data_IF_248995447396
#
_entry.id   IF_248995447396
#
_cell.length_a   1.000
_cell.length_b   1.000
_cell.length_c   1.000
_cell.angle_alpha   90.00
_cell.angle_beta   90.00
_cell.angle_gamma   90.00
#
_symmetry.space_group_name_H-M   'P 1'
#
loop_
_entity.id
_entity.type
_entity.pdbx_description
1 polymer ?
#
# COMPACT_ATOMS: atom_id res chain seq x y z
N UNK A 1 -2.06 6.65 -12.98
CA UNK A 1 -2.38 8.14 -13.10
C UNK A 1 -3.77 8.40 -12.24
N UNK A 2 -4.96 7.92 -12.32
CA UNK A 2 -6.41 7.96 -12.16
C UNK A 2 -6.32 7.95 -10.01
N UNK A 3 -5.93 6.75 -9.81
CA UNK A 3 -5.54 6.94 -8.52
C UNK A 3 -4.59 7.97 -8.04
N UNK A 4 -3.54 8.50 -8.14
CA UNK A 4 -3.05 9.44 -7.80
C UNK A 4 -3.84 10.96 -7.81
N UNK A 5 -4.55 11.27 -8.54
CA UNK A 5 -5.49 11.99 -9.07
C UNK A 5 -6.80 11.96 -8.34
N UNK A 6 -6.89 10.82 -7.51
CA UNK A 6 -7.99 10.75 -6.54
C UNK A 6 -7.70 11.15 -5.53
N UNK A 7 -6.50 11.27 -4.90
CA UNK A 7 -5.80 12.04 -3.91
C UNK A 7 -5.79 13.62 -4.09
N UNK A 8 -4.71 14.15 -4.83
CA UNK A 8 -4.22 15.41 -5.00
C UNK A 8 -4.11 15.46 -6.19
N UNK A 9 -3.74 16.64 -6.93
CA UNK A 9 -3.66 17.31 -7.67
C UNK A 9 -2.38 17.18 -9.17
N UNK A 10 -1.04 17.32 -7.87
CA UNK A 10 -0.04 17.12 -8.68
C UNK A 10 0.52 15.65 -8.43
N UNK A 11 1.39 15.09 -9.21
CA UNK A 11 1.90 13.72 -9.11
C UNK A 11 3.16 14.09 -9.68
N UNK A 12 4.40 13.52 -8.71
CA UNK A 12 5.46 13.65 -9.14
C UNK A 12 6.31 12.42 -9.24
N UNK A 13 6.69 11.77 -10.46
CA UNK A 13 7.47 10.36 -10.20
C UNK A 13 9.13 11.07 -10.61
N UNK A 14 10.04 10.24 -9.62
CA UNK A 14 11.29 10.20 -10.02
C UNK A 14 12.16 8.79 -9.60
N UNK A 15 13.09 8.50 -10.66
CA UNK A 15 13.21 7.16 -10.97
C UNK A 15 14.74 7.25 -11.27
N UNK A 16 15.20 6.16 -10.72
CA UNK A 16 16.99 6.28 -10.40
C UNK A 16 17.24 4.73 -10.27
N UNK A 17 18.14 4.69 -11.22
CA UNK A 17 18.84 3.54 -11.89
C UNK A 17 20.65 3.90 -11.93
N UNK A 18 21.09 3.72 -10.49
CA UNK A 18 22.36 4.12 -10.34
C UNK A 18 22.75 5.64 -10.44
N UNK A 19 23.51 6.27 -11.87
CA UNK A 19 23.77 7.52 -11.87
C UNK A 19 22.82 8.33 -12.82
N UNK A 20 21.60 7.37 -13.44
CA UNK A 20 20.68 7.97 -14.43
C UNK A 20 19.43 7.84 -13.33
N UNK A 21 18.65 9.46 -13.35
CA UNK A 21 17.98 10.18 -12.92
C UNK A 21 16.99 10.30 -13.77
N UNK A 22 15.47 10.03 -13.38
CA UNK A 22 14.42 10.48 -14.92
C UNK A 22 13.32 10.87 -13.81
N UNK A 23 12.86 11.45 -14.33
CA UNK A 23 11.53 11.92 -14.12
C UNK A 23 10.61 12.72 -14.46
N UNK A 24 9.22 12.52 -14.22
CA UNK A 24 8.12 13.50 -14.59
C UNK A 24 6.88 13.36 -13.84
N UNK A 25 6.00 14.73 -14.14
CA UNK A 25 4.92 15.35 -13.52
C UNK A 25 3.90 15.95 -14.03
N UNK A 26 2.87 15.35 -13.68
CA UNK A 26 1.51 15.99 -13.94
C UNK A 26 1.23 17.46 -13.43
N UNK A 27 0.01 18.02 -13.43
CA UNK A 27 -0.27 19.31 -12.64
C UNK A 27 -1.57 19.62 -12.80
N UNK A 28 -2.47 19.42 -12.30
CA UNK A 28 -3.80 19.13 -12.72
C UNK A 28 -4.69 21.24 -12.92
N UNK A 29 -3.85 22.11 -12.47
CA UNK A 29 -4.12 23.13 -12.03
C UNK A 29 -2.90 24.09 -13.43
N UNK A 30 -2.34 22.90 -14.47
CA UNK A 30 -1.37 23.51 -14.93
C UNK A 30 -2.31 23.06 -16.67
N UNK A 31 -2.88 22.07 -16.65
CA UNK A 31 -3.69 21.18 -17.93
C UNK A 31 -4.80 22.28 -18.73
N UNK A 32 -5.18 23.12 -18.23
CA UNK A 32 -5.49 24.33 -18.64
C UNK A 32 -4.76 24.82 -20.13
N UNK A 33 -3.27 25.21 -19.50
CA UNK A 33 -2.59 25.97 -20.38
C UNK A 33 -1.98 24.82 -21.14
N UNK A 34 -0.89 23.74 -20.87
CA UNK A 34 -0.38 23.06 -22.04
C UNK A 34 -1.44 21.31 -22.12
N UNK A 35 -2.10 21.60 -21.75
CA UNK A 35 -2.80 20.19 -22.12
C UNK A 35 -2.23 18.74 -21.19
N UNK A 36 -2.56 17.81 -21.22
CA UNK A 36 -1.92 16.55 -20.73
C UNK A 36 -0.29 16.19 -20.73
N UNK A 37 0.50 16.89 -21.46
CA UNK A 37 1.69 16.93 -21.57
C UNK A 37 2.54 16.50 -20.24
N UNK A 38 3.25 16.04 -20.47
CA UNK A 38 4.27 16.01 -19.10
C UNK A 38 5.15 16.78 -18.97
N UNK A 39 5.17 17.71 -17.73
CA UNK A 39 6.11 18.21 -17.48
C UNK A 39 7.34 17.39 -16.66
N UNK A 40 8.60 18.00 -17.38
CA UNK A 40 10.15 17.52 -17.12
C UNK A 40 10.33 18.51 -15.79
N UNK A 41 10.81 17.97 -15.26
CA UNK A 41 11.48 19.01 -13.67
C UNK A 41 12.86 18.93 -14.11
N UNK A 42 13.42 20.45 -13.68
CA UNK A 42 15.43 20.58 -13.55
C UNK A 42 15.60 19.51 -12.17
N UNK A 43 16.92 19.40 -12.24
CA UNK A 43 17.27 18.75 -11.28
C UNK A 43 17.65 19.04 -9.94
N UNK A 44 17.56 20.52 -9.78
CA UNK A 44 16.92 21.05 -8.37
C UNK A 44 16.00 20.91 -7.81
N UNK A 45 15.09 20.78 -8.76
CA UNK A 45 13.76 20.73 -8.09
C UNK A 45 13.35 19.34 -7.76
N UNK A 46 13.90 18.44 -8.22
CA UNK A 46 13.85 16.93 -7.65
C UNK A 46 14.46 16.22 -7.40
N UNK A 47 16.10 17.25 -6.59
CA UNK A 47 16.79 16.62 -5.85
C UNK A 47 16.86 16.28 -4.37
N UNK A 48 15.35 16.96 -3.91
CA UNK A 48 15.24 16.25 -2.74
C UNK A 48 14.55 14.63 -2.62
N UNK A 49 13.79 14.45 -3.81
CA UNK A 49 12.91 13.25 -4.24
C UNK A 49 13.95 12.37 -4.23
N UNK A 50 14.78 12.61 -5.09
CA UNK A 50 16.15 11.62 -5.98
C UNK A 50 16.67 11.35 -4.80
N UNK A 51 17.22 12.41 -3.75
CA UNK A 51 17.82 11.93 -2.83
C UNK A 51 17.36 10.47 -1.78
N UNK A 52 16.06 10.60 -1.28
CA UNK A 52 15.58 9.65 -0.87
C UNK A 52 15.54 8.01 -1.92
N UNK A 53 16.22 8.15 -2.83
CA UNK A 53 16.29 6.66 -3.46
C UNK A 53 17.07 6.42 -3.68
N UNK A 54 17.55 5.08 -2.82
CA UNK A 54 19.18 4.53 -3.06
C UNK A 54 19.72 4.26 -4.26
N UNK A 55 20.66 3.54 -4.49
CA UNK A 55 21.62 3.14 -6.40
C UNK A 55 20.28 2.98 -7.08
N UNK A 56 18.95 2.19 -6.72
CA UNK A 56 17.90 1.84 -7.83
C UNK A 56 16.81 2.27 -6.82
N UNK A 57 15.57 2.46 -7.41
CA UNK A 57 14.11 3.00 -7.50
C UNK A 57 13.23 3.97 -7.54
N UNK A 58 12.11 3.76 -7.18
CA UNK A 58 11.08 4.99 -7.84
C UNK A 58 10.51 5.95 -6.48
N UNK A 59 10.43 7.05 -6.49
CA UNK A 59 9.74 8.46 -5.58
C UNK A 59 8.49 8.88 -6.11
N UNK A 60 7.52 8.13 -6.06
CA UNK A 60 5.95 8.83 -6.22
C UNK A 60 5.46 9.35 -5.07
N UNK A 61 5.67 10.99 -5.76
CA UNK A 61 4.79 11.97 -5.19
C UNK A 61 3.53 12.36 -5.60
N UNK A 62 2.95 12.86 -4.55
CA UNK A 62 1.25 13.32 -4.47
C UNK A 62 1.03 14.55 -3.46
N UNK A 63 1.02 15.75 -4.33
CA UNK A 63 0.91 17.23 -3.65
C UNK A 63 0.02 17.58 -3.99
N UNK A 64 -0.56 18.63 -2.97
CA UNK A 64 -2.00 19.06 -3.63
C UNK A 64 -3.27 18.29 -3.42
N UNK A 65 -2.93 17.71 -1.43
CA UNK A 65 -3.92 16.87 -1.18
C UNK A 65 -5.31 17.24 -1.14
N UNK A 66 -5.97 17.84 -2.02
CA UNK A 66 -7.24 18.65 -2.01
C UNK A 66 -8.29 17.58 -1.69
N UNK A 67 -8.44 16.62 -1.91
CA UNK A 67 -9.31 15.53 -1.44
C UNK A 67 -8.75 14.58 -0.62
N UNK A 68 -8.19 14.85 0.36
CA UNK A 68 -8.13 13.79 1.15
C UNK A 68 -8.20 14.81 2.49
N UNK A 69 -7.47 16.22 2.51
CA UNK A 69 -7.41 16.98 3.65
C UNK A 69 -8.40 17.69 3.35
N UNK A 70 -8.70 18.85 4.80
CA UNK A 70 -9.99 19.84 4.56
C UNK A 70 -8.94 20.67 5.28
N UNK A 71 -8.87 21.57 4.23
CA UNK A 71 -8.11 23.09 4.08
C UNK A 71 -8.72 23.93 5.91
N UNK A 72 -9.95 23.87 5.51
CA UNK A 72 -10.49 25.18 6.65
C UNK A 72 -9.91 24.56 8.13
N UNK A 73 -9.90 23.19 8.45
CA UNK A 73 -9.59 23.29 9.71
C UNK A 73 -8.74 21.80 10.27
N UNK A 74 -7.52 22.35 10.27
CA UNK A 74 -6.32 21.84 10.84
C UNK A 74 -6.14 20.47 11.53
N UNK A 75 -6.54 20.25 12.66
CA UNK A 75 -6.86 19.50 13.56
C UNK A 75 -7.44 18.14 12.82
N UNK A 76 -8.60 18.39 12.01
CA UNK A 76 -9.70 17.35 11.68
C UNK A 76 -9.32 16.97 10.45
N UNK A 77 -8.13 17.87 9.84
CA UNK A 77 -7.28 17.62 8.40
C UNK A 77 -6.40 16.04 9.28
N UNK A 78 -5.71 16.47 10.09
CA UNK A 78 -4.44 15.42 10.81
C UNK A 78 -5.33 14.14 11.23
N UNK A 79 -6.61 14.34 11.73
CA UNK A 79 -7.45 13.32 12.74
C UNK A 79 -7.60 12.28 11.53
N UNK A 80 -8.40 12.83 9.88
CA UNK A 80 -8.53 12.92 9.09
C UNK A 80 -7.25 11.74 8.22
N UNK A 81 -6.23 12.18 8.40
CA UNK A 81 -5.04 11.88 7.71
C UNK A 81 -4.26 11.07 8.59
N UNK A 82 -4.59 10.81 10.01
CA UNK A 82 -4.52 9.84 10.59
C UNK A 82 -4.97 8.25 10.69
N UNK A 83 -6.50 8.54 10.26
CA UNK A 83 -7.50 7.32 9.50
C UNK A 83 -7.15 6.69 8.74
N UNK A 84 -6.58 7.72 7.94
CA UNK A 84 -6.46 6.90 6.39
C UNK A 84 -5.19 5.97 6.90
N UNK A 85 -4.29 6.80 7.35
CA UNK A 85 -3.19 5.89 7.30
C UNK A 85 -3.05 4.66 7.99
N UNK A 86 -4.30 4.77 9.15
CA UNK A 86 -4.09 3.57 10.09
C UNK A 86 -5.16 2.76 9.13
N UNK A 87 -6.24 2.82 8.42
CA UNK A 87 -6.50 2.06 7.61
C UNK A 87 -5.73 1.50 6.67
N UNK A 88 -4.35 2.13 6.18
CA UNK A 88 -3.98 1.77 4.73
C UNK A 88 -3.04 0.12 5.58
N UNK A 89 -1.96 1.20 6.65
CA UNK A 89 -1.39 -0.49 7.19
C UNK A 89 -2.05 -1.64 7.32
N UNK A 90 -3.66 -1.37 7.92
CA UNK A 90 -4.40 -2.67 8.08
C UNK A 90 -4.20 -3.63 6.86
N UNK A 91 -5.01 -2.77 5.99
CA UNK A 91 -4.79 -3.49 4.40
C UNK A 91 -3.90 -3.94 4.00
N UNK A 92 -2.58 -3.14 4.11
CA UNK A 92 -1.22 -3.39 3.23
C UNK A 92 -1.15 -4.86 4.49
N UNK A 93 -1.14 -4.97 6.02
CA UNK A 93 -0.41 -5.75 6.86
C UNK A 93 -1.31 -7.05 5.72
N UNK A 94 -2.75 -6.83 5.91
CA UNK A 94 -3.57 -8.16 5.79
C UNK A 94 -3.52 -8.40 3.72
N UNK A 95 -2.98 -7.25 3.11
CA UNK A 95 -3.20 -8.11 1.59
C UNK A 95 -2.14 -8.38 1.54
N UNK A 96 -0.66 -8.24 2.01
CA UNK A 96 0.61 -8.40 2.11
C UNK A 96 0.98 -9.66 3.01
N UNK A 97 0.76 -10.37 3.92
CA UNK A 97 0.97 -10.55 4.68
C UNK A 97 2.05 -11.65 4.28
N UNK A 98 1.31 -12.67 3.33
CA UNK A 98 1.92 -13.99 3.07
C UNK A 98 4.10 -13.46 2.37
N UNK A 99 3.68 -12.64 1.63
CA UNK A 99 4.89 -11.94 1.47
C UNK A 99 6.14 -11.00 2.52
N UNK A 100 5.55 -10.35 3.48
CA UNK A 100 6.22 -10.11 4.71
C UNK A 100 6.15 -10.73 5.60
N UNK A 101 5.71 -11.97 5.87
CA UNK A 101 5.74 -13.10 6.75
C UNK A 101 7.04 -13.87 6.09
N UNK A 102 7.14 -14.22 4.85
CA UNK A 102 8.32 -14.42 3.70
C UNK A 102 9.73 -13.70 3.69
N UNK A 103 9.58 -12.71 4.18
CA UNK A 103 10.57 -11.70 4.15
C UNK A 103 10.86 -11.09 2.30
N UNK A 104 9.97 -11.89 2.05
CA UNK A 104 9.97 -11.09 0.17
C UNK A 104 9.32 -9.62 -0.48
N UNK A 105 8.94 -8.97 0.99
CA UNK A 105 8.36 -7.45 1.31
C UNK A 105 8.37 -6.99 2.36
N UNK A 106 9.70 -6.16 2.11
CA UNK A 106 9.53 -4.44 3.42
C UNK A 106 8.44 -3.48 2.80
N UNK A 107 7.86 -3.43 4.12
CA UNK A 107 6.93 -2.23 3.90
C UNK A 107 6.77 -1.59 5.07
N UNK A 108 6.73 -0.44 4.94
CA UNK A 108 7.27 0.71 5.86
C UNK A 108 6.04 1.79 5.57
N UNK A 109 5.49 1.98 6.88
CA UNK A 109 4.56 3.59 6.50
C UNK A 109 5.45 4.41 7.80
N UNK A 110 5.73 5.92 7.17
CA UNK A 110 6.12 6.91 8.18
C UNK A 110 7.62 6.28 8.60
N UNK A 111 8.53 5.56 8.18
CA UNK A 111 9.40 4.66 8.68
C UNK A 111 9.26 3.57 9.77
N UNK A 112 8.08 3.19 9.94
CA UNK A 112 8.10 2.17 10.60
C UNK A 112 7.46 1.08 9.98
N UNK A 113 8.10 -0.41 10.54
CA UNK A 113 7.49 -1.28 9.38
C UNK A 113 6.34 -1.62 9.62
N UNK A 114 5.66 -2.21 8.88
CA UNK A 114 4.06 -2.79 8.78
C UNK A 114 4.56 -4.20 9.00
N UNK A 115 3.84 -4.50 10.09
CA UNK A 115 3.69 -6.56 10.38
C UNK A 115 3.05 -6.70 9.66
N UNK A 116 2.77 -8.00 9.36
CA UNK A 116 2.07 -8.97 8.75
C UNK A 116 1.22 -9.26 9.71
N UNK A 117 -0.40 -9.38 9.03
CA UNK A 117 -1.44 -10.17 9.58
C UNK A 117 -2.44 -10.94 8.66
N UNK A 118 -1.71 -12.09 9.18
CA UNK A 118 -2.75 -13.01 8.99
C UNK A 118 -3.63 -13.42 9.03
N UNK A 119 -4.70 -13.53 7.97
CA UNK A 119 -6.16 -13.66 8.47
C UNK A 119 -6.80 -15.00 8.85
N UNK A 120 -5.75 -16.25 8.73
CA UNK A 120 -5.68 -17.54 8.86
C UNK A 120 -5.49 -17.45 10.14
N UNK A 121 -5.07 -16.49 10.70
CA UNK A 121 -4.76 -17.01 12.40
C UNK A 121 -4.02 -17.92 12.74
N UNK A 122 -2.69 -18.53 12.05
CA UNK A 122 -2.20 -19.41 12.30
C UNK A 122 -1.10 -19.92 13.48
N UNK A 123 -1.24 -18.57 14.18
CA UNK A 123 -0.82 -18.78 15.83
C UNK A 123 -1.66 -19.12 16.46
N UNK A 124 -3.14 -19.08 16.55
CA UNK A 124 -3.88 -19.83 17.44
C UNK A 124 -4.05 -21.62 17.25
N UNK A 125 -3.87 -22.34 18.18
CA UNK A 125 -3.67 -24.06 18.58
C UNK A 125 -5.13 -24.25 17.95
N UNK A 126 -6.55 -23.06 17.64
CA UNK A 126 -7.86 -23.84 17.31
C UNK A 126 -7.93 -24.11 16.27
N UNK A 127 -6.91 -23.45 15.17
CA UNK A 127 -6.94 -23.01 13.79
C UNK A 127 -6.80 -24.22 13.90
N UNK A 128 -7.95 -24.93 12.23
CA UNK A 128 -7.32 -25.78 11.51
C UNK A 128 -7.35 -25.59 10.24
N UNK A 129 -6.11 -26.15 9.86
CA UNK A 129 -5.86 -26.27 8.59
C UNK A 129 -6.49 -27.90 8.09
N UNK A 130 -7.34 -27.36 6.37
CA UNK A 130 -7.96 -28.72 6.15
C UNK A 130 -6.60 -28.89 5.00
N UNK A 131 -7.17 -30.22 4.30
CA UNK A 131 -6.45 -30.36 3.12
C UNK A 131 -6.48 -29.54 1.71
N UNK A 132 -5.11 -29.52 1.07
CA UNK A 132 -5.07 -28.73 -0.07
C UNK A 132 -6.36 -29.88 -1.00
N UNK A 133 -6.73 -28.57 -1.77
CA UNK A 133 -7.77 -29.14 -3.01
C UNK A 133 -7.45 -28.77 -4.42
N UNK A 134 -7.28 -29.50 -5.08
CA UNK A 134 -6.78 -29.10 -6.64
C UNK A 134 -8.57 -29.31 -7.38
N UNK A 135 -8.19 -27.84 -8.14
CA UNK A 135 -9.31 -28.02 -9.30
C UNK A 135 -9.00 -27.66 -10.75
N UNK A 136 -8.92 -28.66 -11.77
CA UNK A 136 -8.50 -28.07 -12.67
C UNK A 136 -9.13 -27.51 -13.82
N UNK A 137 -9.27 -26.62 -14.78
CA UNK A 137 -9.98 -26.42 -16.19
C UNK A 137 -10.36 -27.62 -16.67
N UNK A 138 -11.64 -27.41 -17.01
CA UNK A 138 -12.13 -28.32 -18.35
C UNK A 138 -11.22 -29.14 -19.69
N UNK A 139 -10.48 -27.88 -20.00
CA UNK A 139 -9.20 -28.17 -20.85
C UNK A 139 -7.98 -29.16 -20.30
N UNK A 140 -8.10 -28.73 -18.71
CA UNK A 140 -6.85 -29.42 -18.23
C UNK A 140 -5.12 -28.19 -18.03
N UNK A 141 -5.97 -27.14 -18.36
CA UNK A 141 -4.23 -26.37 -18.95
C UNK A 141 -4.10 -25.63 -17.34
N UNK A 142 -5.27 -24.98 -16.92
CA UNK A 142 -4.93 -24.51 -15.57
C UNK A 142 -5.49 -25.27 -14.44
N UNK A 143 -4.41 -25.04 -13.22
CA UNK A 143 -4.78 -25.85 -12.44
C UNK A 143 -5.13 -24.94 -10.64
N UNK A 144 -6.15 -24.42 -10.16
CA UNK A 144 -6.01 -24.00 -8.71
C UNK A 144 -5.32 -24.77 -7.67
N UNK A 145 -4.63 -24.44 -6.63
CA UNK A 145 -4.84 -25.17 -5.69
C UNK A 145 -5.81 -24.15 -4.51
N UNK A 146 -6.42 -24.62 -3.84
CA UNK A 146 -7.28 -24.19 -2.44
C UNK A 146 -6.61 -24.83 -1.10
N UNK A 147 -6.06 -23.80 -0.63
CA UNK A 147 -5.79 -24.35 0.64
C UNK A 147 -6.80 -23.64 1.90
N UNK A 148 -8.43 -24.19 2.51
CA UNK A 148 -8.83 -24.10 3.48
C UNK A 148 -8.78 -24.62 4.97
N UNK A 149 -9.38 -23.12 5.23
CA UNK A 149 -8.83 -23.16 6.88
C UNK A 149 -9.85 -23.21 7.78
N UNK A 150 -10.36 -23.80 9.29
CA UNK A 150 -11.30 -23.34 9.80
C UNK A 150 -10.56 -22.27 10.92
N UNK A 151 -11.15 -21.20 10.92
CA UNK A 151 -10.89 -20.09 11.91
C UNK A 151 -11.16 -20.54 13.52
N UNK A 152 -10.75 -20.18 14.85
CA UNK A 152 -10.93 -19.85 16.26
C UNK A 152 -12.19 -19.61 16.31
N UNK A 153 -13.41 -20.02 16.96
CA UNK A 153 -14.35 -19.96 17.38
C UNK A 153 -14.08 -18.68 18.37
N UNK A 154 -14.99 -17.81 19.00
CA UNK A 154 -14.67 -16.43 19.73
C UNK A 154 -14.04 -17.09 21.08
N UNK A 155 -14.48 -18.26 21.44
CA UNK A 155 -14.40 -19.11 23.25
C UNK A 155 -12.86 -19.04 22.92
N UNK A 156 -12.14 -19.08 22.12
CA UNK A 156 -10.72 -19.73 21.93
C UNK A 156 -9.77 -18.83 21.62
N UNK A 157 -9.82 -17.45 22.00
CA UNK A 157 -9.46 -16.40 22.33
C UNK A 157 -9.31 -16.35 23.86
N UNK A 158 -7.88 -15.57 24.07
CA UNK A 158 -7.61 -15.23 25.48
C UNK A 158 -8.35 -13.95 26.00
N UNK A 159 -8.96 -13.21 24.88
CA UNK A 159 -9.85 -11.70 25.57
C UNK A 159 -11.00 -11.23 23.79
N UNK A 160 -11.75 -10.77 24.39
CA UNK A 160 -12.38 -10.05 23.24
C UNK A 160 -11.79 -8.93 22.70
N UNK A 161 -10.84 -8.01 22.82
CA UNK A 161 -9.94 -7.40 22.00
C UNK A 161 -9.11 -8.46 20.81
N UNK A 162 -8.12 -9.54 21.73
CA UNK A 162 -7.58 -10.60 20.73
C UNK A 162 -8.88 -10.88 19.46
N UNK A 163 -9.67 -11.65 19.99
CA UNK A 163 -10.77 -11.40 19.01
C UNK A 163 -11.05 -10.48 17.97
N UNK A 164 -11.31 -9.22 18.50
CA UNK A 164 -11.33 -8.05 17.95
C UNK A 164 -10.52 -7.84 16.85
N UNK A 165 -9.00 -7.72 17.67
CA UNK A 165 -7.84 -7.67 16.45
C UNK A 165 -7.74 -8.63 15.08
N UNK A 166 -8.59 -10.15 15.52
CA UNK A 166 -8.55 -11.42 14.48
C UNK A 166 -9.17 -10.82 13.44
N UNK A 167 -10.20 -9.87 13.33
CA UNK A 167 -11.05 -9.35 12.12
C UNK A 167 -12.47 -9.63 12.65
#
# INVERSE_FOLDING_TARGET
KTAAFSLGKKLTVVTKSGSAVSNASWDLDQIPEIGWNLIIRDESEISEFSSQIGEQGTNVVIDNLDRVIDIDDEKKAQNKFYRIASKTEKHLALTFHRFIEEDDLILELNGNPIKAWNPFILGNSATQELPEESIFSDNGCAEVVIQPYVLPHKTKFTSDDDYQAAG
#
